data_IF_105792413562
#
_entry.id   IF_105792413562
#
_cell.length_a   1.000
_cell.length_b   1.000
_cell.length_c   1.000
_cell.angle_alpha   90.00
_cell.angle_beta   90.00
_cell.angle_gamma   90.00
#
_symmetry.space_group_name_H-M   'P 1'
#
loop_
_entity.id
_entity.type
_entity.pdbx_description
1 polymer ?
#
# COMPACT_ATOMS: atom_id res chain seq x y z
N UNK A 1 -19.49 3.64 -27.02
CA UNK A 1 -18.84 2.98 -26.52
C UNK A 1 -18.72 2.64 -25.05
N UNK A 2 -19.52 1.92 -24.30
CA UNK A 2 -19.79 2.36 -22.64
C UNK A 2 -18.13 1.69 -21.94
N UNK A 3 -17.43 2.54 -21.83
CA UNK A 3 -16.58 2.12 -20.64
C UNK A 3 -16.59 1.54 -19.61
N UNK A 4 -16.62 0.33 -19.95
CA UNK A 4 -16.33 -0.79 -18.67
C UNK A 4 -15.88 0.40 -17.42
N UNK A 5 -16.54 0.26 -16.88
CA UNK A 5 -16.16 1.31 -15.27
C UNK A 5 -16.34 -0.11 -14.18
N UNK A 6 -15.49 -0.30 -14.05
CA UNK A 6 -14.91 -1.79 -13.23
C UNK A 6 -15.26 -1.23 -11.61
N UNK A 7 -16.52 -2.14 -11.54
CA UNK A 7 -17.14 -1.58 -10.49
C UNK A 7 -16.51 -1.96 -9.04
N UNK A 8 -15.70 -0.67 -8.52
CA UNK A 8 -14.69 -0.16 -7.75
C UNK A 8 -15.50 -1.09 -6.61
N UNK A 9 -15.55 -2.56 -5.79
CA UNK A 9 -16.13 -3.00 -4.64
C UNK A 9 -14.57 -3.11 -3.67
N UNK A 10 -14.85 -1.92 -2.93
CA UNK A 10 -13.89 -1.97 -2.13
C UNK A 10 -13.46 -3.15 -0.84
N UNK A 11 -14.34 -3.56 -0.83
CA UNK A 11 -14.49 -5.30 -0.36
C UNK A 11 -13.47 -5.81 -1.36
N UNK A 12 -13.87 -6.29 -2.61
CA UNK A 12 -13.52 -6.87 -3.18
C UNK A 12 -11.72 -6.70 -3.23
N UNK A 13 -11.02 -5.65 -3.57
CA UNK A 13 -10.13 -5.48 -3.00
C UNK A 13 -9.17 -5.60 -1.81
N UNK A 14 -9.88 -5.20 -0.61
CA UNK A 14 -9.04 -5.64 0.37
C UNK A 14 -8.74 -7.53 0.86
N UNK A 15 -9.89 -7.93 0.37
CA UNK A 15 -9.81 -9.67 0.24
C UNK A 15 -8.93 -10.08 -1.04
N UNK A 16 -8.37 -9.27 -2.21
CA UNK A 16 -7.55 -9.70 -2.92
C UNK A 16 -6.14 -9.09 -2.57
N UNK A 17 -6.14 -8.14 -1.92
CA UNK A 17 -4.88 -7.56 -1.69
C UNK A 17 -4.36 -8.57 -0.34
N UNK A 18 -5.28 -8.95 0.23
CA UNK A 18 -4.90 -9.64 1.55
C UNK A 18 -4.53 -11.11 0.92
N UNK A 19 -4.75 -11.59 0.04
CA UNK A 19 -4.45 -13.19 -0.48
C UNK A 19 -3.19 -12.69 -1.42
N UNK A 20 -3.04 -11.73 -2.34
CA UNK A 20 -1.79 -10.96 -2.40
C UNK A 20 -0.53 -10.95 -1.75
N UNK A 21 -1.30 -10.16 -0.64
CA UNK A 21 0.33 -10.24 0.65
C UNK A 21 0.53 -11.38 1.21
N UNK A 22 -0.72 -12.51 0.89
CA UNK A 22 0.01 -13.93 1.68
C UNK A 22 0.96 -14.58 0.74
N UNK A 23 0.54 -14.62 -0.82
CA UNK A 23 0.69 -15.25 -1.79
C UNK A 23 2.39 -14.59 -1.81
N UNK A 24 2.70 -13.66 -1.75
CA UNK A 24 4.53 -13.24 -2.08
C UNK A 24 4.57 -12.72 -0.41
N UNK A 25 4.22 -13.09 0.67
CA UNK A 25 4.99 -12.69 1.69
C UNK A 25 5.54 -11.50 2.18
N UNK A 26 4.51 -10.86 1.71
CA UNK A 26 4.77 -8.90 1.83
C UNK A 26 5.49 -9.16 3.08
N UNK A 27 4.42 -9.39 3.96
CA UNK A 27 5.01 -8.69 5.73
C UNK A 27 6.56 -9.63 6.32
N UNK A 28 6.83 -10.25 5.35
CA UNK A 28 8.21 -10.89 5.55
C UNK A 28 9.63 -9.99 4.59
N UNK A 29 9.05 -9.68 3.73
CA UNK A 29 9.92 -8.80 2.77
C UNK A 29 10.26 -7.60 3.02
N UNK A 30 8.83 -6.74 3.91
CA UNK A 30 8.84 -5.41 4.49
C UNK A 30 10.36 -5.79 5.58
N UNK A 31 9.62 -6.20 6.73
CA UNK A 31 10.20 -6.94 7.76
C UNK A 31 12.20 -7.21 7.01
N UNK A 32 12.64 -7.83 6.01
CA UNK A 32 13.88 -7.83 5.48
C UNK A 32 14.68 -6.41 5.07
N UNK A 33 13.75 -5.68 4.47
CA UNK A 33 13.91 -4.40 3.82
C UNK A 33 14.12 -3.56 5.40
N UNK A 34 13.74 -3.74 6.62
CA UNK A 34 13.40 -2.93 8.06
C UNK A 34 12.47 -2.19 7.92
N UNK A 35 11.22 -2.53 7.00
CA UNK A 35 9.86 -2.16 7.26
C UNK A 35 9.54 -2.28 8.50
N UNK A 36 9.28 -1.70 9.36
CA UNK A 36 8.20 -2.57 10.55
C UNK A 36 6.58 -1.15 10.45
N UNK A 37 6.21 -1.33 11.83
CA UNK A 37 4.94 -0.60 12.12
C UNK A 37 4.97 0.78 12.09
N UNK A 38 5.14 1.73 11.59
CA UNK A 38 5.25 3.15 11.40
C UNK A 38 4.10 3.56 12.53
N UNK A 39 4.24 4.70 13.52
CA UNK A 39 3.77 5.10 14.25
C UNK A 39 1.85 4.56 14.66
N UNK A 40 2.20 3.00 14.85
CA UNK A 40 1.02 2.05 15.52
C UNK A 40 0.32 1.51 14.28
N UNK A 41 0.84 1.97 13.23
CA UNK A 41 0.28 1.71 11.39
C UNK A 41 0.45 0.42 10.96
N UNK A 42 -0.03 -0.76 10.72
CA UNK A 42 0.11 -1.74 9.69
C UNK A 42 0.58 -1.35 8.50
N UNK A 43 1.97 -1.67 8.32
CA UNK A 43 2.66 -1.09 7.10
C UNK A 43 1.91 -2.04 5.78
N UNK A 44 1.50 -2.90 6.16
CA UNK A 44 0.27 -3.53 4.91
C UNK A 44 -0.71 -3.13 4.31
N UNK A 45 -1.33 -1.60 5.37
CA UNK A 45 -2.42 -1.41 4.66
C UNK A 45 -2.09 0.11 4.07
N UNK A 46 -0.62 0.68 4.59
CA UNK A 46 0.15 1.57 3.42
C UNK A 46 0.48 1.31 2.18
N UNK A 47 0.63 -0.03 2.42
CA UNK A 47 0.73 -0.70 0.90
C UNK A 47 0.07 -0.75 0.02
N UNK A 48 -1.37 -2.07 1.14
CA UNK A 48 -2.74 -1.49 0.06
C UNK A 48 -3.09 -0.28 -0.38
N UNK A 49 -3.05 0.79 0.62
CA UNK A 49 -3.82 2.16 0.07
C UNK A 49 -2.65 2.97 -1.36
N UNK A 50 -1.37 2.42 -1.08
CA UNK A 50 -0.71 2.85 -2.31
C UNK A 50 -0.60 1.99 -3.39
N UNK A 51 -0.67 0.58 -3.58
CA UNK A 51 -0.96 -0.06 -4.71
C UNK A 51 -2.38 0.22 -5.41
N UNK A 52 -3.70 0.73 -4.22
CA UNK A 52 -5.20 0.60 -4.88
C UNK A 52 -4.62 2.29 -5.75
N UNK A 53 -4.18 2.96 -5.24
CA UNK A 53 -3.57 4.63 -6.08
C UNK A 53 -3.13 4.44 -6.96
N UNK A 54 -1.97 3.79 -6.60
CA UNK A 54 -1.21 3.49 -8.37
C UNK A 54 -2.33 2.76 -9.38
N UNK A 55 -2.91 2.00 -9.03
CA UNK A 55 -3.80 1.03 -9.96
C UNK A 55 -5.32 2.32 -10.74
N UNK A 56 -5.60 3.00 -9.55
CA UNK A 56 -6.72 4.30 -9.67
C UNK A 56 -5.57 5.32 -10.39
N UNK A 57 -4.54 4.86 -11.22
CA UNK A 57 -3.45 5.86 -11.76
C UNK A 57 -3.39 7.13 -11.48
N UNK A 58 -3.42 7.78 -9.95
CA UNK A 58 -3.53 8.45 -9.17
C UNK A 58 -1.90 8.54 -8.16
N UNK A 59 -1.18 10.13 -8.14
CA UNK A 59 -0.02 10.12 -7.44
C UNK A 59 -0.45 9.76 -6.02
N UNK A 60 0.45 9.92 -5.17
CA UNK A 60 0.31 10.24 -3.70
C UNK A 60 -0.81 11.35 -3.55
N UNK A 61 -0.50 12.06 -4.16
CA UNK A 61 -0.82 13.98 -4.07
C UNK A 61 -2.26 13.78 -4.17
N UNK A 62 -2.77 13.48 -5.42
CA UNK A 62 -3.99 12.81 -5.81
C UNK A 62 -4.93 11.84 -5.43
N UNK A 63 -4.37 11.29 -4.80
CA UNK A 63 -5.27 9.76 -4.10
C UNK A 63 -6.15 10.44 -3.09
N UNK A 64 -7.20 9.02 -2.89
CA UNK A 64 -8.05 9.59 -1.78
C UNK A 64 -7.82 9.04 -0.29
N UNK A 65 -8.27 10.09 0.16
CA UNK A 65 -8.44 10.06 2.00
C UNK A 65 -8.25 8.73 2.09
N UNK A 66 -7.42 8.48 3.19
CA UNK A 66 -7.55 7.26 4.03
C UNK A 66 -8.05 7.47 5.30
N UNK A 67 -8.37 6.45 5.83
CA UNK A 67 -9.31 6.49 7.14
C UNK A 67 -8.28 6.52 8.15
N UNK A 68 -7.62 5.52 7.85
CA UNK A 68 -6.42 5.92 9.31
C UNK A 68 -5.34 6.22 9.46
N UNK A 69 -4.86 7.02 8.32
CA UNK A 69 -3.55 8.16 8.05
C UNK A 69 -3.76 9.36 7.30
N UNK A 70 -2.69 9.64 7.26
CA UNK A 70 -2.15 10.99 6.21
C UNK A 70 -1.44 10.46 5.10
N UNK A 71 -1.37 11.00 4.02
CA UNK A 71 -0.76 11.02 3.11
C UNK A 71 0.87 11.40 3.24
N UNK A 72 1.08 11.97 4.14
CA UNK A 72 2.13 12.46 5.21
C UNK A 72 3.10 10.94 5.45
N UNK A 73 1.95 10.11 6.35
CA UNK A 73 2.74 8.79 6.93
C UNK A 73 3.02 7.97 5.86
N UNK A 74 2.49 7.74 5.17
CA UNK A 74 2.57 7.03 3.27
C UNK A 74 4.36 7.67 3.10
N UNK A 75 4.42 8.41 2.76
CA UNK A 75 5.37 9.65 2.23
C UNK A 75 6.60 9.15 3.36
N UNK A 76 6.39 9.13 4.86
CA UNK A 76 7.79 9.01 5.22
C UNK A 76 7.57 7.64 5.55
N UNK A 77 6.83 6.51 5.40
CA UNK A 77 7.17 5.30 5.62
C UNK A 77 8.36 5.04 3.58
N UNK A 78 7.81 5.56 2.94
CA UNK A 78 8.57 5.59 1.70
C UNK A 78 9.82 6.20 1.80
N UNK A 79 10.08 7.26 2.46
CA UNK A 79 11.60 7.81 2.66
C UNK A 79 12.39 7.25 3.82
N UNK A 80 12.03 6.38 4.14
CA UNK A 80 12.64 6.55 5.97
C UNK A 80 13.74 5.58 5.37
N UNK A 81 15.09 6.51 6.06
CA UNK A 81 16.75 6.32 5.82
C UNK A 81 17.02 4.55 6.25
N UNK A 82 16.21 4.21 7.14
CA UNK A 82 16.36 3.04 7.61
C UNK A 82 15.78 1.96 6.85
N UNK A 83 15.26 2.17 5.53
CA UNK A 83 14.55 1.68 4.84
C UNK A 83 15.76 0.71 3.82
N UNK A 84 15.62 -0.57 4.08
CA UNK A 84 16.94 -0.96 2.92
C UNK A 84 15.66 -1.92 1.82
N UNK A 85 15.46 -0.71 0.49
CA UNK A 85 15.04 -1.38 -0.20
C UNK A 85 15.59 -2.33 -1.33
N UNK A 86 16.95 -2.71 -1.33
CA UNK A 86 17.67 -3.61 -2.04
C UNK A 86 17.46 -5.03 -1.94
N UNK A 87 16.68 -4.87 -0.85
CA UNK A 87 16.74 -6.05 0.53
C UNK A 87 14.93 -6.28 -0.23
N UNK A 88 14.47 -5.68 -0.93
CA UNK A 88 12.73 -5.95 -1.41
C UNK A 88 13.12 -6.83 -2.77
N UNK A 89 14.39 -6.71 -3.47
CA UNK A 89 14.77 -6.73 -4.80
C UNK A 89 15.29 -8.38 -5.07
#
# INVERSE_FOLDING_TARGET
>A
MPMSTIQYNSTNIHHSFRHFSKLVHLSATLRQSNISKSRGIRTELLFEWLLTTIFNRYSIFRAEKANDFSKRTVRNCLNNAHTNWQRSV
#
